data_IF_446136884989
#
_entry.id   IF_446136884989
#
_cell.length_a   1.000
_cell.length_b   1.000
_cell.length_c   1.000
_cell.angle_alpha   90.00
_cell.angle_beta   90.00
_cell.angle_gamma   90.00
#
_symmetry.space_group_name_H-M   'P 1'
#
loop_
_entity.id
_entity.type
_entity.pdbx_description
1 polymer ?
#
# COMPACT_ATOMS: atom_id res chain seq x y z
N UNK A 1 -56.37 -87.06 -16.38
CA UNK A 1 -57.67 -86.33 -15.97
C UNK A 1 -56.99 -84.82 -15.28
N UNK A 2 -56.92 -83.49 -16.03
CA UNK A 2 -56.82 -82.57 -15.93
C UNK A 2 -56.50 -81.94 -14.19
N UNK A 3 -55.48 -81.29 -13.99
CA UNK A 3 -55.19 -80.42 -12.69
C UNK A 3 -54.23 -79.26 -13.39
N UNK A 4 -55.06 -78.19 -13.81
CA UNK A 4 -54.58 -76.66 -13.90
C UNK A 4 -54.43 -75.72 -12.78
N UNK A 5 -53.29 -75.82 -12.63
CA UNK A 5 -52.54 -75.09 -10.99
C UNK A 5 -52.51 -73.91 -11.46
N UNK A 6 -53.83 -73.12 -10.76
CA UNK A 6 -53.44 -71.31 -10.92
C UNK A 6 -52.29 -70.91 -10.02
N UNK A 7 -51.30 -70.71 -10.99
CA UNK A 7 -50.08 -69.41 -10.42
C UNK A 7 -50.61 -68.11 -11.22
N UNK A 8 -50.73 -67.46 -9.86
CA UNK A 8 -50.03 -66.47 -9.21
C UNK A 8 -50.42 -64.93 -10.10
N UNK A 9 -51.68 -64.15 -9.85
CA UNK A 9 -50.96 -62.40 -10.05
C UNK A 9 -50.40 -61.84 -9.22
N UNK A 10 -49.91 -62.31 -7.73
CA UNK A 10 -49.27 -61.88 -6.58
C UNK A 10 -47.71 -61.55 -6.80
N UNK A 11 -47.02 -62.26 -8.24
CA UNK A 11 -45.82 -62.19 -7.99
C UNK A 11 -45.16 -60.98 -9.32
N UNK A 12 -46.68 -60.55 -9.94
CA UNK A 12 -46.40 -59.59 -10.99
C UNK A 12 -46.99 -58.00 -10.08
N UNK A 13 -47.17 -58.06 -8.73
CA UNK A 13 -47.71 -57.04 -8.21
C UNK A 13 -46.29 -56.32 -7.60
N UNK A 14 -45.79 -57.77 -7.36
CA UNK A 14 -44.46 -56.86 -6.08
C UNK A 14 -43.38 -56.81 -7.01
N UNK A 15 -42.89 -56.74 -8.20
CA UNK A 15 -42.35 -56.17 -9.28
C UNK A 15 -42.63 -54.62 -9.55
N UNK A 16 -43.32 -54.12 -9.78
CA UNK A 16 -44.41 -53.12 -10.06
C UNK A 16 -43.78 -52.08 -9.39
N UNK A 17 -43.83 -52.31 -7.78
CA UNK A 17 -43.88 -51.56 -7.07
C UNK A 17 -42.44 -51.12 -6.24
N UNK A 18 -41.17 -51.61 -6.83
CA UNK A 18 -39.81 -51.32 -6.34
C UNK A 18 -39.14 -50.62 -7.79
N UNK A 19 -40.14 -50.31 -8.75
CA UNK A 19 -39.77 -49.06 -9.55
C UNK A 19 -40.06 -47.90 -9.57
N UNK A 20 -40.59 -47.42 -8.35
CA UNK A 20 -41.27 -46.04 -7.94
C UNK A 20 -40.31 -45.36 -7.03
N UNK A 21 -38.91 -45.83 -6.45
CA UNK A 21 -38.08 -45.53 -5.53
C UNK A 21 -37.85 -44.15 -6.15
N UNK A 22 -37.69 -42.64 -5.81
CA UNK A 22 -37.14 -41.59 -6.00
C UNK A 22 -36.18 -41.80 -6.29
N UNK A 23 -35.59 -41.61 -7.19
CA UNK A 23 -33.81 -41.09 -7.38
C UNK A 23 -33.53 -39.77 -6.72
N UNK A 24 -32.93 -40.20 -5.37
CA UNK A 24 -32.24 -39.19 -5.09
C UNK A 24 -31.44 -38.38 -5.74
N UNK A 25 -31.27 -37.28 -6.99
CA UNK A 25 -30.57 -36.65 -7.57
C UNK A 25 -29.01 -36.11 -6.68
N UNK A 26 -28.28 -36.95 -6.91
CA UNK A 26 -26.95 -36.77 -5.95
C UNK A 26 -26.73 -35.24 -6.66
N UNK A 27 -27.02 -34.24 -6.39
CA UNK A 27 -26.21 -32.98 -6.92
C UNK A 27 -25.03 -33.15 -7.18
N UNK A 28 -25.11 -32.66 -8.44
CA UNK A 28 -23.66 -32.97 -9.42
C UNK A 28 -23.11 -31.48 -9.01
N UNK A 29 -21.52 -31.62 -8.55
CA UNK A 29 -20.84 -30.13 -8.46
C UNK A 29 -20.89 -29.58 -9.86
N UNK A 30 -21.45 -28.79 -10.34
CA UNK A 30 -21.04 -27.79 -11.85
C UNK A 30 -20.89 -26.52 -11.77
N UNK A 31 -20.14 -26.14 -10.07
CA UNK A 31 -19.62 -24.93 -10.65
C UNK A 31 -17.73 -25.32 -9.54
N UNK A 32 -17.11 -24.82 -10.51
CA UNK A 32 -15.47 -25.04 -10.20
C UNK A 32 -15.36 -23.45 -9.88
N UNK A 33 -14.37 -22.98 -8.63
CA UNK A 33 -13.59 -21.65 -8.56
C UNK A 33 -12.33 -21.71 -8.47
N UNK A 34 -12.15 -20.48 -9.60
CA UNK A 34 -10.17 -21.02 -9.39
C UNK A 34 -10.23 -19.25 -9.12
N UNK A 35 -8.75 -19.30 -8.82
CA UNK A 35 -8.57 -17.61 -8.26
C UNK A 35 -7.03 -18.04 -8.10
N UNK A 36 -5.67 -17.21 -8.33
CA UNK A 36 -4.27 -17.15 -8.21
C UNK A 36 -4.39 -15.84 -6.76
N UNK A 37 -3.85 -15.76 -5.45
CA UNK A 37 -3.76 -15.42 -4.51
C UNK A 37 -2.12 -14.25 -4.88
N UNK A 38 -2.07 -12.97 -4.97
CA UNK A 38 -0.52 -12.20 -4.91
C UNK A 38 -0.76 -11.44 -4.07
N UNK A 39 0.27 -11.00 -3.11
CA UNK A 39 0.54 -10.41 -2.08
C UNK A 39 1.61 -8.85 -3.55
N UNK A 40 0.78 -7.91 -3.51
CA UNK A 40 1.33 -6.82 -3.88
C UNK A 40 2.41 -5.93 -3.49
N UNK A 41 3.40 -5.68 -4.38
CA UNK A 41 4.50 -4.81 -3.78
C UNK A 41 4.75 -3.61 -4.10
N UNK A 42 5.16 -2.79 -3.18
CA UNK A 42 5.23 -1.68 -3.97
C UNK A 42 6.99 -0.75 -3.54
N UNK A 43 6.86 -0.18 -4.34
CA UNK A 43 8.55 0.52 -4.25
C UNK A 43 8.58 2.32 -4.74
N UNK A 44 9.37 2.85 -4.07
CA UNK A 44 9.44 4.57 -3.74
C UNK A 44 10.66 4.47 -4.81
N UNK A 45 10.99 5.09 -5.63
CA UNK A 45 11.51 5.66 -6.38
C UNK A 45 11.44 7.28 -7.29
N UNK A 46 12.71 7.71 -7.73
CA UNK A 46 13.01 8.26 -8.78
C UNK A 46 13.09 8.07 -10.01
N UNK A 47 12.14 7.59 -10.85
CA UNK A 47 12.23 6.80 -11.88
C UNK A 47 13.27 5.67 -12.13
N UNK A 48 13.39 4.96 -10.95
CA UNK A 48 14.02 3.80 -10.44
C UNK A 48 15.15 3.52 -9.85
N UNK A 49 15.00 5.07 -9.46
CA UNK A 49 16.89 5.08 -8.89
C UNK A 49 16.62 5.78 -7.39
N UNK A 50 17.11 5.98 -6.27
CA UNK A 50 17.10 6.60 -5.09
C UNK A 50 16.65 8.31 -5.51
N UNK A 51 15.51 8.26 -4.19
CA UNK A 51 15.43 9.96 -4.23
C UNK A 51 16.19 10.55 -3.71
N UNK A 52 16.95 11.79 -4.61
CA UNK A 52 18.10 13.06 -4.39
C UNK A 52 16.83 13.94 -4.76
N UNK A 53 17.31 14.87 -3.26
CA UNK A 53 16.65 16.21 -3.30
C UNK A 53 17.74 17.37 -3.03
N UNK A 54 17.75 18.05 -4.19
CA UNK A 54 19.46 18.99 -3.83
C UNK A 54 18.96 20.71 -3.48
N UNK A 55 18.96 20.97 -2.49
CA UNK A 55 18.39 22.12 -2.45
C UNK A 55 19.53 23.31 -3.28
N UNK A 56 18.65 24.35 -3.97
CA UNK A 56 19.71 25.10 -4.61
C UNK A 56 20.73 25.49 -3.95
N UNK A 57 21.74 26.02 -4.41
CA UNK A 57 23.43 26.20 -4.23
C UNK A 57 23.51 26.57 -2.78
N UNK A 58 22.77 27.77 -2.62
CA UNK A 58 23.06 28.74 -1.57
C UNK A 58 21.63 28.81 -0.90
N UNK A 59 21.60 28.33 0.54
CA UNK A 59 20.50 28.71 1.76
C UNK A 59 21.39 29.92 2.55
N UNK A 60 20.89 31.01 2.30
CA UNK A 60 20.81 31.91 3.67
C UNK A 60 20.68 31.82 4.52
N UNK A 61 21.02 31.17 5.62
CA UNK A 61 21.06 31.13 7.09
C UNK A 61 20.20 31.95 7.73
N UNK A 62 20.24 33.42 7.39
CA UNK A 62 18.80 34.19 7.92
C UNK A 62 17.40 34.10 7.49
N UNK A 63 17.12 33.41 6.43
CA UNK A 63 16.49 33.09 5.37
C UNK A 63 15.49 31.95 5.79
N UNK A 64 16.49 30.92 6.84
CA UNK A 64 15.75 29.41 7.13
C UNK A 64 14.46 29.87 8.57
N UNK A 65 13.24 29.39 7.85
CA UNK A 65 12.37 29.89 8.46
C UNK A 65 11.10 28.86 8.11
N UNK A 66 11.73 27.52 8.26
CA UNK A 66 11.18 26.51 7.52
C UNK A 66 9.54 26.79 6.77
N UNK A 67 9.64 27.76 5.98
CA UNK A 67 8.86 28.27 4.63
C UNK A 67 9.92 28.20 3.83
N UNK A 68 10.95 29.03 3.50
CA UNK A 68 11.57 29.48 2.29
C UNK A 68 12.63 28.03 1.92
N UNK A 69 12.91 28.38 0.91
CA UNK A 69 13.95 27.23 -0.05
C UNK A 69 12.74 25.59 -0.14
N UNK A 70 11.78 25.65 -0.16
CA UNK A 70 10.75 24.09 -0.52
C UNK A 70 11.76 24.09 -1.44
N UNK A 71 11.83 22.69 -2.01
CA UNK A 71 12.06 21.68 -2.83
C UNK A 71 11.40 20.25 -2.91
N UNK A 72 10.66 20.54 -3.94
CA UNK A 72 9.80 19.16 -4.42
C UNK A 72 10.61 17.63 -4.19
N UNK A 73 10.48 17.00 -3.59
CA UNK A 73 10.85 15.43 -3.61
C UNK A 73 10.46 14.71 -5.01
N UNK A 74 11.11 14.53 -5.87
CA UNK A 74 10.19 13.63 -7.31
C UNK A 74 10.40 12.07 -7.28
N UNK A 75 9.49 11.50 -6.29
CA UNK A 75 8.92 10.32 -5.51
C UNK A 75 7.45 10.09 -6.79
N UNK A 76 7.96 8.76 -7.50
CA UNK A 76 6.91 7.99 -7.64
C UNK A 76 6.89 6.52 -6.98
N UNK A 77 5.18 5.82 -6.94
CA UNK A 77 5.04 4.72 -6.48
C UNK A 77 5.20 3.64 -7.43
N UNK A 78 5.79 2.48 -7.65
CA UNK A 78 5.92 1.53 -8.64
C UNK A 78 4.84 0.01 -7.84
N UNK A 79 4.26 -0.23 -8.05
CA UNK A 79 3.35 -1.70 -7.54
C UNK A 79 3.34 -2.81 -8.61
N UNK A 80 3.98 -3.44 -8.13
CA UNK A 80 3.48 -5.03 -8.96
C UNK A 80 2.49 -6.24 -8.57
N UNK A 81 1.89 -5.92 -9.07
CA UNK A 81 0.88 -7.41 -9.05
C UNK A 81 -0.59 -6.59 -8.68
N UNK A 82 -0.97 -5.52 -9.12
CA UNK A 82 -1.86 -5.00 -9.50
C UNK A 82 -3.07 -5.55 -10.12
N UNK A 83 -3.57 -6.29 -10.10
CA UNK A 83 -4.95 -7.17 -11.11
C UNK A 83 -6.05 -6.00 -10.51
N UNK A 84 -7.15 -6.01 -11.78
CA UNK A 84 -8.33 -5.74 -11.35
C UNK A 84 -8.64 -3.96 -12.09
N UNK A 85 -9.52 -4.12 -13.27
CA UNK A 85 -9.86 -2.65 -13.98
C UNK A 85 -10.72 -2.20 -12.93
N UNK A 86 -10.52 -0.85 -12.98
CA UNK A 86 -11.22 0.17 -11.94
C UNK A 86 -11.41 0.16 -10.45
N UNK A 87 -10.45 -0.94 -9.97
CA UNK A 87 -9.98 -0.47 -8.55
C UNK A 87 -9.20 0.37 -8.26
N UNK A 88 -9.94 1.38 -7.19
CA UNK A 88 -8.93 2.15 -6.57
C UNK A 88 -8.41 2.20 -5.91
N UNK A 89 -6.64 1.69 -5.37
CA UNK A 89 -5.99 1.38 -4.54
C UNK A 89 -5.55 2.20 -3.67
N UNK A 90 -5.86 2.55 -2.38
CA UNK A 90 -5.06 2.98 -1.47
C UNK A 90 -3.76 2.16 -0.92
N UNK A 91 -2.99 3.51 -0.65
CA UNK A 91 -1.51 3.18 0.22
C UNK A 91 -1.38 3.66 1.46
N UNK A 92 -0.62 3.63 1.93
CA UNK A 92 0.37 3.85 3.56
C UNK A 92 1.56 4.29 2.91
N UNK A 93 1.67 5.89 2.71
CA UNK A 93 2.94 6.12 3.03
C UNK A 93 3.51 6.64 4.42
N UNK A 94 5.17 6.21 4.55
CA UNK A 94 5.21 6.28 5.72
C UNK A 94 6.81 6.94 5.80
N UNK A 95 6.98 8.02 6.59
CA UNK A 95 8.22 8.41 6.58
C UNK A 95 9.24 8.58 7.92
N UNK A 96 10.18 7.68 7.35
CA UNK A 96 11.11 7.20 8.57
C UNK A 96 12.41 7.79 8.59
N UNK A 97 12.95 8.49 9.64
CA UNK A 97 14.27 8.90 9.66
C UNK A 97 15.01 9.35 11.02
N UNK A 98 15.78 9.92 11.18
CA UNK A 98 16.69 10.15 12.10
C UNK A 98 16.01 11.53 12.99
N UNK A 99 15.15 11.75 14.01
CA UNK A 99 14.79 12.98 14.35
C UNK A 99 16.54 13.80 14.69
N UNK A 100 15.94 15.16 14.36
CA UNK A 100 16.58 16.54 15.15
C UNK A 100 16.60 16.45 16.38
N UNK A 101 17.69 16.76 17.05
CA UNK A 101 18.03 16.93 18.60
C UNK A 101 16.98 17.45 19.06
N UNK A 102 16.65 18.99 18.63
CA UNK A 102 15.51 20.16 18.71
C UNK A 102 14.22 20.25 18.23
N UNK A 103 13.78 19.39 17.31
CA UNK A 103 12.31 19.10 17.04
C UNK A 103 12.58 17.25 16.27
N UNK A 104 12.03 16.66 17.52
CA UNK A 104 11.72 15.09 16.82
C UNK A 104 10.74 14.76 15.64
N UNK A 105 9.87 15.67 15.17
CA UNK A 105 9.06 15.85 13.86
C UNK A 105 10.06 16.12 12.94
N UNK A 106 11.38 16.78 13.08
CA UNK A 106 12.16 17.38 11.80
C UNK A 106 13.31 16.13 11.57
N UNK A 107 13.55 15.89 10.60
CA UNK A 107 14.76 14.70 9.56
C UNK A 107 16.09 16.19 10.12
N UNK A 108 16.87 15.24 11.44
CA UNK A 108 18.38 15.47 11.19
C UNK A 108 19.51 15.57 9.91
N UNK A 109 20.16 16.54 10.06
CA UNK A 109 21.20 16.72 9.36
C UNK A 109 22.24 16.16 9.70
N UNK A 110 23.28 16.52 8.89
CA UNK A 110 24.60 16.74 9.22
C UNK A 110 25.21 17.84 10.00
N UNK A 111 24.49 18.99 10.08
CA UNK A 111 25.04 20.43 10.51
C UNK A 111 24.00 20.17 11.96
N UNK A 112 24.48 20.66 13.22
CA UNK A 112 23.41 20.22 14.49
C UNK A 112 22.98 21.73 14.33
N UNK A 113 21.53 21.74 14.67
CA UNK A 113 20.67 22.67 15.00
C UNK A 113 20.00 23.51 13.12
N UNK A 114 20.23 22.12 12.43
CA UNK A 114 19.45 22.45 11.23
C UNK A 114 18.88 21.06 11.01
N UNK A 115 17.96 21.16 10.14
CA UNK A 115 16.84 19.73 10.32
C UNK A 115 16.57 20.23 8.55
N UNK A 116 15.65 19.32 8.30
CA UNK A 116 14.66 19.37 7.30
C UNK A 116 13.49 18.98 7.59
N UNK A 117 12.32 19.66 6.90
CA UNK A 117 10.56 19.26 7.16
C UNK A 117 10.74 18.81 6.22
N UNK A 118 9.02 17.81 6.06
CA UNK A 118 8.71 16.99 4.93
C UNK A 118 7.59 17.78 5.22
N UNK A 119 6.71 18.39 4.44
CA UNK A 119 5.44 18.22 3.86
C UNK A 119 4.40 17.55 2.29
N UNK A 120 3.54 16.90 2.83
CA UNK A 120 2.85 16.35 1.90
C UNK A 120 1.55 16.83 1.60
N UNK A 121 1.25 17.45 0.09
CA UNK A 121 0.33 18.36 -0.06
C UNK A 121 0.75 19.72 0.81
N UNK A 122 0.08 19.81 1.43
CA UNK A 122 -0.56 21.14 2.35
C UNK A 122 -0.10 20.80 3.68
N UNK A 123 0.03 20.08 3.98
CA UNK A 123 0.51 19.28 5.64
C UNK A 123 1.49 18.88 5.86
N UNK A 124 1.97 19.14 7.05
CA UNK A 124 3.07 18.80 7.75
C UNK A 124 3.45 17.20 7.55
N UNK A 125 4.55 16.64 7.49
CA UNK A 125 4.51 14.59 7.34
C UNK A 125 5.48 14.58 8.00
N UNK A 126 5.42 14.63 9.34
CA UNK A 126 6.68 14.26 10.43
C UNK A 126 7.08 12.73 10.31
N UNK A 127 7.97 12.66 10.60
CA UNK A 127 8.59 11.51 10.99
C UNK A 127 8.09 10.64 12.10
N UNK A 128 8.04 9.03 11.28
CA UNK A 128 7.61 7.65 11.79
C UNK A 128 5.79 8.18 11.38
N UNK A 129 5.33 8.77 10.84
CA UNK A 129 3.97 9.59 10.52
C UNK A 129 3.97 8.21 9.31
N UNK A 130 2.28 8.19 9.22
CA UNK A 130 2.02 6.96 8.38
C UNK A 130 0.66 7.86 7.75
N UNK A 131 0.37 8.27 6.52
CA UNK A 131 -0.58 8.77 6.11
C UNK A 131 -1.46 7.51 4.86
N UNK A 132 -2.37 8.05 4.39
CA UNK A 132 -2.94 6.97 3.63
C UNK A 132 -3.53 7.83 2.52
N UNK A 133 -3.01 7.60 1.18
CA UNK A 133 -2.79 8.35 -0.24
C UNK A 133 -3.37 7.49 -1.81
N UNK A 134 -4.01 8.55 -2.23
CA UNK A 134 -4.29 7.51 -3.54
C UNK A 134 -3.37 7.46 -4.46
N UNK A 135 -3.48 6.01 -5.00
CA UNK A 135 -1.87 6.03 -5.55
C UNK A 135 -2.28 6.59 -7.30
N UNK A 136 -3.14 6.53 -7.30
CA UNK A 136 -3.69 7.24 -8.45
C UNK A 136 -3.45 8.65 -8.63
N UNK A 137 -3.28 9.66 -7.57
CA UNK A 137 -3.22 11.31 -7.37
C UNK A 137 -2.28 10.98 -5.87
N UNK A 138 -1.23 10.96 -6.32
CA UNK A 138 -0.41 11.11 -5.17
C UNK A 138 -0.46 12.91 -4.76
N UNK A 139 -0.08 13.11 -3.39
CA UNK A 139 -0.34 14.39 -3.07
C UNK A 139 1.50 14.66 -3.34
N UNK A 140 1.68 16.20 -3.70
CA UNK A 140 2.95 16.65 -3.23
C UNK A 140 4.39 16.44 -2.07
N UNK A 141 5.15 15.85 -2.42
CA UNK A 141 6.49 15.86 -1.47
C UNK A 141 7.28 16.54 -1.32
N UNK A 142 7.26 17.87 -0.36
CA UNK A 142 8.06 18.99 -0.42
C UNK A 142 8.97 18.62 1.00
N UNK A 143 10.59 19.38 0.65
CA UNK A 143 11.47 19.13 2.19
C UNK A 143 11.95 20.68 2.02
N UNK A 144 11.75 20.99 3.13
CA UNK A 144 11.53 22.53 3.56
C UNK A 144 12.87 22.32 5.15
N UNK A 145 14.19 23.23 4.45
CA UNK A 145 15.08 23.25 5.50
C UNK A 145 14.43 24.20 6.90
N UNK A 146 14.88 23.68 8.05
CA UNK A 146 14.50 24.59 9.49
C UNK A 146 15.70 24.41 10.31
N UNK A 147 15.67 25.65 10.88
CA UNK A 147 17.05 25.59 12.18
C UNK A 147 15.73 25.94 13.25
N UNK A 148 17.05 25.22 14.71
CA UNK A 148 16.84 25.70 15.77
C UNK A 148 17.02 27.16 16.10
N UNK A 149 15.95 27.96 16.89
CA UNK A 149 16.38 29.51 16.96
C UNK A 149 17.64 29.59 17.91
N UNK A 150 17.78 28.88 18.77
CA UNK A 150 19.02 28.50 19.60
C UNK A 150 19.87 28.80 18.91
N UNK A 151 20.65 27.87 17.65
CA UNK A 151 21.31 27.67 16.85
C UNK A 151 22.40 28.63 16.32
N UNK A 152 23.40 28.37 16.41
CA UNK A 152 24.49 29.09 15.39
C UNK A 152 25.09 28.48 14.21
N UNK A 153 24.46 28.19 13.35
CA UNK A 153 24.96 27.90 11.97
C UNK A 153 25.85 28.81 11.37
N UNK A 154 25.86 28.25 10.89
CA UNK A 154 28.08 28.44 9.69
C UNK A 154 28.04 27.57 8.75
N UNK A 155 28.75 28.63 7.58
CA UNK A 155 28.70 28.48 6.14
C UNK A 155 29.17 26.52 6.40
N UNK A 156 28.42 25.79 5.70
CA UNK A 156 28.75 24.40 5.54
C UNK A 156 27.54 23.90 4.78
N UNK A 157 28.40 23.15 3.91
CA UNK A 157 27.62 21.83 3.05
C UNK A 157 26.74 20.71 4.57
N UNK A 158 25.51 20.65 3.77
CA UNK A 158 24.80 19.22 4.67
C UNK A 158 24.32 18.17 3.91
N UNK A 159 23.78 17.27 4.49
CA UNK A 159 22.97 16.00 4.25
C UNK A 159 21.97 15.77 5.31
N UNK A 160 21.29 14.80 4.83
CA UNK A 160 20.07 14.27 5.59
C UNK A 160 19.74 13.02 5.01
N UNK A 161 19.52 11.87 5.49
CA UNK A 161 19.25 10.23 4.60
C UNK A 161 17.60 9.92 5.02
N UNK A 162 17.00 9.77 4.68
CA UNK A 162 15.43 9.25 5.44
C UNK A 162 14.89 7.81 4.03
N UNK A 163 13.56 7.61 4.81
CA UNK A 163 13.49 6.39 3.99
C UNK A 163 11.66 6.92 3.73
N UNK A 164 11.66 7.00 2.17
CA UNK A 164 9.93 6.85 2.27
C UNK A 164 9.41 5.35 1.52
N UNK A 165 8.51 4.97 2.44
CA UNK A 165 7.82 3.46 2.52
C UNK A 165 6.54 3.79 2.44
N UNK A 166 5.90 2.85 0.63
CA UNK A 166 4.65 2.70 0.74
C UNK A 166 4.16 1.03 0.94
N UNK A 167 3.36 1.50 1.15
CA UNK A 167 2.22 -0.38 1.48
C UNK A 167 1.12 0.01 0.90
N UNK A 168 0.60 -1.08 -0.29
CA UNK A 168 -0.69 -1.03 -0.69
C UNK A 168 -1.80 -1.79 0.68
N UNK A 169 -3.13 -0.88 1.12
CA UNK A 169 -4.11 -1.22 2.21
C UNK A 169 -5.28 -1.49 1.29
#
# INVERSE_FOLDING_TARGET
>A
MNNRGRTEPVVLALSLLLAALPRLGLGQENMQFHGRLIAPACTVTDQGQFLEVAFKSQIAISKINGENYRQQVPYQVECEGLGGAGLVWRMKLTFKGTPADFDPKVLKTSVQGLGIKLRLGDEDFDIDETRLVNLADLPKLEAVPVKDLGAKLSNNRFSASASLIAELY
#
